data_IF_578449074562
#
_entry.id   IF_578449074562
#
_cell.length_a   1.000
_cell.length_b   1.000
_cell.length_c   1.000
_cell.angle_alpha   90.00
_cell.angle_beta   90.00
_cell.angle_gamma   90.00
#
_symmetry.space_group_name_H-M   'P 1'
#
loop_
_entity.id
_entity.type
_entity.pdbx_description
1 polymer ?
#
# COMPACT_ATOMS: atom_id res chain seq x y z
N UNK A 1 25.58 46.27 5.75
CA UNK A 1 25.03 45.46 4.49
C UNK A 1 24.99 44.23 4.96
N UNK A 2 23.77 43.64 4.85
CA UNK A 2 23.25 42.24 5.81
C UNK A 2 22.99 41.34 4.58
N UNK A 3 23.66 40.34 5.00
CA UNK A 3 23.84 38.92 3.73
C UNK A 3 22.20 38.02 4.50
N UNK A 4 21.21 38.34 3.19
CA UNK A 4 20.11 37.25 3.32
C UNK A 4 20.70 36.26 2.90
N UNK A 5 20.81 35.08 3.69
CA UNK A 5 21.11 33.29 3.48
C UNK A 5 19.59 33.07 3.19
N UNK A 6 19.51 32.63 1.72
CA UNK A 6 18.30 31.39 1.35
C UNK A 6 18.36 30.80 1.79
N UNK A 7 17.40 30.34 2.99
CA UNK A 7 17.41 28.74 3.34
C UNK A 7 16.54 27.77 2.85
N UNK A 8 17.62 27.30 2.30
CA UNK A 8 17.15 26.01 0.96
C UNK A 8 16.32 24.77 2.33
N UNK A 9 15.10 25.12 1.59
CA UNK A 9 14.58 24.04 2.76
C UNK A 9 14.84 22.63 2.22
N UNK A 10 15.63 21.90 2.92
CA UNK A 10 16.09 20.57 2.89
C UNK A 10 14.88 19.90 3.57
N UNK A 11 14.34 19.20 2.30
CA UNK A 11 13.09 18.18 2.31
C UNK A 11 13.89 16.97 2.85
N UNK A 12 13.90 16.64 4.09
CA UNK A 12 14.32 15.13 4.00
C UNK A 12 13.73 13.99 3.98
N UNK A 13 14.64 13.78 2.70
CA UNK A 13 13.92 12.25 1.89
C UNK A 13 13.93 11.54 2.84
N UNK A 14 12.92 10.92 3.00
CA UNK A 14 12.69 9.67 3.98
C UNK A 14 13.64 8.76 3.13
N UNK A 15 14.46 7.76 4.10
CA UNK A 15 15.45 6.60 4.18
C UNK A 15 14.32 5.90 3.24
N UNK A 16 14.67 5.32 1.79
CA UNK A 16 13.54 4.26 1.47
C UNK A 16 13.79 3.13 1.68
N UNK A 17 14.42 2.68 2.83
CA UNK A 17 14.79 1.42 3.62
C UNK A 17 13.38 1.05 4.26
N UNK A 18 12.82 1.81 4.97
CA UNK A 18 11.33 1.58 5.17
C UNK A 18 9.99 0.83 4.72
N UNK A 19 10.27 0.33 3.30
CA UNK A 19 9.31 -0.19 2.42
C UNK A 19 9.29 -1.40 2.70
N UNK A 20 8.13 -1.66 3.00
CA UNK A 20 7.94 -3.21 4.31
C UNK A 20 7.54 -4.75 3.15
N UNK A 21 6.80 -4.04 1.83
CA UNK A 21 6.66 -4.88 1.00
C UNK A 21 6.44 -3.95 -0.52
N UNK A 22 6.77 -4.90 -1.58
CA UNK A 22 6.69 -4.17 -2.75
C UNK A 22 8.41 -3.72 -3.12
N UNK A 23 9.26 -4.30 -2.65
CA UNK A 23 10.71 -3.15 -2.44
C UNK A 23 11.02 -3.34 -4.14
N UNK A 24 10.81 -4.05 -4.57
CA UNK A 24 11.32 -3.48 -6.40
C UNK A 24 10.53 -2.98 -7.17
N UNK A 25 9.48 -2.83 -6.64
CA UNK A 25 8.55 -2.02 -7.82
C UNK A 25 8.83 -0.44 -6.81
N UNK A 26 9.18 0.12 -5.48
CA UNK A 26 8.92 1.15 -4.76
C UNK A 26 10.53 1.47 -5.27
N UNK A 27 11.50 0.58 -5.53
CA UNK A 27 12.86 1.15 -5.79
C UNK A 27 12.93 1.91 -7.24
N UNK A 28 12.53 0.83 -8.39
CA UNK A 28 12.64 1.36 -9.56
C UNK A 28 11.92 2.69 -9.81
N UNK A 29 10.84 2.99 -8.73
CA UNK A 29 10.30 4.43 -9.14
C UNK A 29 10.86 5.46 -8.39
N UNK A 30 11.45 5.21 -7.37
CA UNK A 30 12.63 6.08 -6.55
C UNK A 30 13.54 6.12 -7.41
N UNK A 31 14.17 5.41 -8.03
CA UNK A 31 15.38 5.23 -8.85
C UNK A 31 14.65 6.80 -10.28
N UNK A 32 13.65 6.41 -10.53
CA UNK A 32 13.00 7.56 -11.79
C UNK A 32 12.72 8.47 -10.75
N UNK A 33 12.45 8.46 -10.18
CA UNK A 33 12.31 10.23 -9.53
C UNK A 33 13.17 10.66 -9.33
N UNK A 34 14.34 10.22 -9.05
CA UNK A 34 15.94 10.48 -8.70
C UNK A 34 15.91 11.09 -9.98
N UNK A 35 16.02 10.73 -11.28
CA UNK A 35 16.66 10.65 -12.33
C UNK A 35 16.13 12.08 -13.03
N UNK A 36 14.41 11.91 -12.38
CA UNK A 36 13.89 13.28 -13.19
C UNK A 36 14.03 14.60 -12.43
N UNK A 37 14.46 14.24 -10.71
CA UNK A 37 14.71 15.69 -10.24
C UNK A 37 16.12 16.21 -10.61
N UNK A 38 17.16 15.55 -10.58
CA UNK A 38 18.34 15.17 -11.32
C UNK A 38 18.17 16.62 -12.66
N UNK A 39 16.90 16.72 -13.56
CA UNK A 39 16.76 17.48 -14.86
C UNK A 39 16.29 18.31 -14.49
N UNK A 40 14.95 18.02 -13.19
CA UNK A 40 14.05 18.96 -13.26
C UNK A 40 13.97 21.06 -13.02
N UNK A 41 15.39 21.10 -12.67
CA UNK A 41 15.39 22.74 -12.60
C UNK A 41 16.11 23.16 -13.43
N UNK A 42 16.73 22.36 -14.60
CA UNK A 42 17.27 22.46 -15.58
C UNK A 42 15.94 22.89 -16.68
N UNK A 43 15.19 21.60 -16.78
CA UNK A 43 13.90 22.00 -17.47
C UNK A 43 12.97 23.32 -17.05
N UNK A 44 13.11 23.70 -15.92
CA UNK A 44 12.36 25.13 -15.45
C UNK A 44 13.24 26.29 -16.12
N UNK A 45 14.65 26.26 -15.85
CA UNK A 45 15.42 27.20 -16.09
C UNK A 45 15.73 27.56 -17.57
N UNK A 46 15.22 26.31 -18.40
CA UNK A 46 15.12 26.31 -19.79
C UNK A 46 13.88 27.04 -20.44
N UNK A 47 13.22 27.23 -19.97
CA UNK A 47 11.71 27.83 -19.61
C UNK A 47 10.83 27.95 -21.02
N UNK A 48 10.30 26.26 -21.42
CA UNK A 48 9.97 25.66 -22.25
C UNK A 48 8.51 27.15 -23.13
N UNK A 49 8.94 27.43 -23.72
CA UNK A 49 8.37 28.95 -24.42
C UNK A 49 6.60 28.92 -24.54
N UNK A 50 5.73 27.80 -24.81
CA UNK A 50 4.99 27.68 -25.09
C UNK A 50 4.04 27.65 -23.81
N UNK A 51 2.17 28.21 -23.96
CA UNK A 51 1.05 27.98 -23.03
C UNK A 51 1.26 26.41 -22.41
N UNK A 52 1.31 25.33 -23.66
CA UNK A 52 1.07 23.74 -23.59
C UNK A 52 2.57 22.91 -22.78
N UNK A 53 3.35 24.27 -22.69
CA UNK A 53 4.78 22.97 -22.34
C UNK A 53 4.72 23.49 -21.19
N UNK A 54 4.38 24.57 -20.65
CA UNK A 54 4.15 25.03 -19.08
C UNK A 54 2.98 23.79 -18.52
N UNK A 55 1.99 23.89 -19.00
CA UNK A 55 1.60 22.88 -18.64
C UNK A 55 1.56 21.24 -18.21
N UNK A 56 2.37 20.49 -19.23
CA UNK A 56 3.21 19.69 -19.43
C UNK A 56 4.32 19.61 -17.91
N UNK A 57 5.10 20.40 -17.93
CA UNK A 57 6.03 20.67 -16.91
C UNK A 57 5.01 20.66 -15.41
N UNK A 58 3.96 21.60 -15.35
CA UNK A 58 3.06 21.19 -14.18
C UNK A 58 2.37 19.79 -13.61
N UNK A 59 1.97 19.21 -14.92
CA UNK A 59 1.80 17.69 -14.83
C UNK A 59 3.01 16.39 -14.51
N UNK A 60 4.64 17.08 -14.83
CA UNK A 60 5.35 16.24 -14.76
C UNK A 60 5.42 16.57 -13.00
N UNK A 61 5.43 17.26 -12.08
CA UNK A 61 5.48 18.29 -11.21
C UNK A 61 3.88 17.15 -10.17
N UNK A 62 3.08 17.21 -10.74
CA UNK A 62 2.09 16.32 -10.15
C UNK A 62 1.85 15.51 -10.06
N UNK A 63 2.60 14.73 -11.35
CA UNK A 63 3.29 13.34 -11.64
C UNK A 63 4.25 12.86 -10.10
N UNK A 64 5.31 13.93 -10.53
CA UNK A 64 6.04 13.33 -9.41
C UNK A 64 5.70 13.32 -7.65
N UNK A 65 4.77 14.03 -7.57
CA UNK A 65 3.93 14.26 -6.04
C UNK A 65 3.33 12.77 -5.95
N UNK A 66 2.62 12.23 -6.93
CA UNK A 66 1.69 10.84 -6.93
C UNK A 66 3.03 9.90 -6.85
N UNK A 67 3.89 9.94 -7.41
CA UNK A 67 5.17 9.11 -7.37
C UNK A 67 5.49 8.89 -5.77
N UNK A 68 5.84 10.29 -5.49
CA UNK A 68 6.24 10.18 -3.68
C UNK A 68 5.27 9.73 -2.71
N UNK A 69 3.46 9.87 -3.56
CA UNK A 69 3.21 9.37 -2.53
C UNK A 69 2.74 7.61 -2.95
N UNK A 70 2.67 6.81 -3.38
CA UNK A 70 2.36 5.83 -3.68
C UNK A 70 3.92 5.05 -2.80
N UNK A 71 5.05 5.82 -2.67
CA UNK A 71 6.33 5.06 -1.92
C UNK A 71 5.66 5.51 -0.91
N UNK A 72 5.16 6.44 0.04
CA UNK A 72 4.64 7.01 1.33
C UNK A 72 4.04 5.77 1.86
N UNK A 73 2.69 6.04 0.75
CA UNK A 73 1.50 4.51 0.81
C UNK A 73 2.20 3.20 1.56
N UNK A 74 3.24 2.84 0.60
CA UNK A 74 4.09 1.33 0.56
C UNK A 74 4.52 1.58 2.00
N UNK A 75 5.18 2.30 2.51
CA UNK A 75 5.83 2.45 3.68
C UNK A 75 5.13 2.46 5.13
N UNK A 76 3.58 3.09 4.71
CA UNK A 76 3.05 3.82 6.17
C UNK A 76 2.12 2.35 6.00
N UNK A 77 1.74 1.52 5.15
CA UNK A 77 0.82 0.52 5.19
C UNK A 77 1.12 -0.55 5.66
N UNK A 78 -0.14 -1.44 6.27
CA UNK A 78 0.02 -3.04 6.67
C UNK A 78 0.57 -3.84 5.14
N UNK A 79 1.81 -4.44 5.22
CA UNK A 79 2.14 -5.70 4.91
C UNK A 79 1.16 -6.73 4.48
N UNK A 80 -0.17 -6.97 4.78
CA UNK A 80 -1.10 -7.90 4.77
C UNK A 80 -2.08 -6.92 3.20
N UNK A 81 -2.40 -5.96 3.81
CA UNK A 81 -3.19 -5.18 3.05
C UNK A 81 -2.49 -4.73 2.23
N UNK A 82 -1.00 -4.45 1.60
CA UNK A 82 -0.32 -4.12 0.31
C UNK A 82 -0.28 -5.66 -0.60
N UNK A 83 0.03 -6.34 0.37
CA UNK A 83 -0.27 -7.78 -0.65
C UNK A 83 -0.97 -8.17 -1.02
N UNK A 84 -2.72 -7.73 -0.60
CA UNK A 84 -3.71 -7.62 -1.30
C UNK A 84 -4.11 -6.75 -1.96
N UNK A 85 -3.50 -5.73 -2.35
CA UNK A 85 -3.54 -4.53 -2.88
C UNK A 85 -2.46 -4.53 -4.03
N UNK A 86 -1.50 -5.10 -3.97
CA UNK A 86 -0.16 -5.43 -5.16
C UNK A 86 -0.42 -5.21 -6.47
N UNK A 87 -1.65 -5.77 -6.90
CA UNK A 87 -1.51 -5.58 -8.57
C UNK A 87 -2.27 -3.95 -8.66
N UNK A 88 -2.63 -3.30 -7.62
CA UNK A 88 -3.61 -2.06 -7.82
C UNK A 88 -1.89 -0.87 -7.66
N UNK A 89 -1.29 -1.25 -6.61
CA UNK A 89 -0.35 -0.54 -6.68
C UNK A 89 0.91 -0.65 -8.01
N UNK A 90 0.89 -2.04 -8.30
CA UNK A 90 1.84 -2.25 -9.62
C UNK A 90 1.14 -1.37 -10.97
N UNK A 91 -0.38 -1.29 -11.06
CA UNK A 91 -0.88 -1.25 -11.63
C UNK A 91 -0.77 0.94 -12.08
N UNK A 92 -1.03 1.05 -10.60
CA UNK A 92 -0.63 2.75 -10.66
C UNK A 92 1.00 3.11 -10.82
N UNK A 93 1.80 2.17 -10.57
CA UNK A 93 3.20 2.57 -10.71
C UNK A 93 3.42 2.52 -12.29
N UNK A 94 2.36 1.49 -13.27
CA UNK A 94 2.67 1.67 -14.58
C UNK A 94 2.29 2.55 -15.25
N UNK A 95 1.16 3.49 -14.95
CA UNK A 95 0.66 4.85 -15.01
C UNK A 95 1.32 5.83 -14.99
N UNK A 96 1.98 5.49 -13.97
CA UNK A 96 3.01 6.89 -13.48
C UNK A 96 4.19 6.63 -14.29
N UNK A 97 5.35 6.05 -14.45
CA UNK A 97 5.72 5.46 -15.57
C UNK A 97 5.51 6.19 -17.29
N UNK A 98 4.53 5.59 -17.11
CA UNK A 98 3.71 6.02 -18.60
C UNK A 98 3.34 7.42 -18.82
N UNK A 99 3.27 8.74 -17.78
CA UNK A 99 3.09 9.77 -17.54
C UNK A 99 4.45 10.79 -17.52
N UNK A 100 5.09 10.02 -17.02
CA UNK A 100 6.54 10.57 -17.04
C UNK A 100 6.97 10.30 -18.35
N UNK A 101 7.04 9.15 -19.35
CA UNK A 101 7.32 9.42 -20.43
C UNK A 101 6.83 10.05 -21.53
N UNK A 102 5.33 10.26 -21.17
CA UNK A 102 4.67 11.47 -22.32
C UNK A 102 4.93 12.58 -21.67
N UNK A 103 5.52 13.35 -20.52
CA UNK A 103 5.36 14.67 -20.40
C UNK A 103 7.05 14.59 -20.78
N UNK A 104 7.71 14.06 -20.11
CA UNK A 104 9.24 14.09 -20.81
C UNK A 104 9.44 14.15 -22.54
N UNK A 105 9.16 13.30 -23.06
CA UNK A 105 9.05 12.98 -24.42
C UNK A 105 8.25 14.57 -25.35
N UNK A 106 7.62 14.87 -24.65
CA UNK A 106 6.75 16.53 -24.81
C UNK A 106 7.56 17.83 -24.55
N UNK A 107 8.24 17.49 -23.52
CA UNK A 107 9.34 18.51 -23.38
C UNK A 107 10.66 18.39 -23.91
N UNK A 108 10.99 17.41 -24.06
CA UNK A 108 12.11 17.40 -25.09
C UNK A 108 12.54 17.81 -26.30
N UNK A 109 11.61 18.49 -26.60
CA UNK A 109 10.96 18.86 -28.25
C UNK A 109 11.13 20.50 -27.96
N UNK A 110 10.93 21.05 -26.91
CA UNK A 110 10.96 22.70 -26.17
C UNK A 110 12.19 23.06 -25.60
N UNK A 111 13.40 21.88 -25.03
CA UNK A 111 14.03 22.18 -24.80
C UNK A 111 15.47 22.72 -25.46
N UNK A 112 16.86 23.31 -24.55
CA UNK A 112 17.89 23.09 -25.97
C UNK A 112 18.30 21.67 -26.13
N UNK A 113 19.52 21.48 -27.20
CA UNK A 113 19.90 19.76 -27.26
C UNK A 113 21.03 19.32 -26.11
N UNK A 114 21.78 19.81 -25.47
CA UNK A 114 22.19 19.55 -24.14
C UNK A 114 21.12 18.84 -23.26
N UNK A 115 20.22 19.59 -23.18
CA UNK A 115 18.68 18.79 -22.25
C UNK A 115 18.27 18.22 -22.75
N UNK A 116 17.91 18.08 -23.82
CA UNK A 116 17.24 17.12 -24.54
C UNK A 116 17.93 15.50 -24.67
N UNK A 117 19.20 16.01 -25.30
CA UNK A 117 19.83 14.42 -25.01
C UNK A 117 19.56 13.69 -23.25
N UNK A 118 19.93 14.42 -22.55
CA UNK A 118 19.59 13.99 -21.26
C UNK A 118 17.69 13.56 -20.96
N UNK A 119 16.95 14.11 -20.94
CA UNK A 119 15.88 13.60 -21.20
C UNK A 119 15.77 12.40 -21.92
N UNK A 120 16.42 12.52 -23.11
CA UNK A 120 16.62 10.74 -24.03
C UNK A 120 16.89 9.69 -23.57
N UNK A 121 18.16 10.02 -22.39
CA UNK A 121 18.84 8.89 -21.63
C UNK A 121 17.46 8.31 -20.43
N UNK A 122 16.56 9.52 -19.94
CA UNK A 122 16.12 9.10 -18.94
C UNK A 122 14.60 8.29 -19.41
N UNK A 123 14.04 8.91 -20.99
CA UNK A 123 13.34 8.37 -22.10
C UNK A 123 13.93 6.81 -22.11
N UNK A 124 14.63 6.41 -22.09
CA UNK A 124 15.56 5.55 -22.35
C UNK A 124 15.19 4.54 -21.18
N UNK A 125 15.83 4.40 -19.92
CA UNK A 125 15.67 4.56 -18.60
C UNK A 125 14.28 4.10 -18.29
N UNK A 126 13.59 4.39 -18.71
CA UNK A 126 11.79 4.35 -18.31
C UNK A 126 10.76 3.29 -19.22
N UNK A 127 11.74 3.25 -19.98
CA UNK A 127 10.86 1.93 -21.32
C UNK A 127 11.94 0.70 -20.78
N UNK A 128 12.99 0.71 -20.37
CA UNK A 128 13.65 -0.43 -19.64
C UNK A 128 13.31 -0.84 -18.42
N UNK A 129 12.95 0.34 -17.10
CA UNK A 129 11.98 -0.23 -16.47
C UNK A 129 10.64 -1.09 -16.34
N UNK A 130 11.20 -2.52 -15.89
CA UNK A 130 10.03 -3.32 -15.40
C UNK A 130 9.88 -3.27 -13.88
N UNK A 131 8.24 -3.01 -13.57
CA UNK A 131 7.75 -3.14 -12.06
C UNK A 131 7.21 -4.86 -11.95
N UNK A 132 7.98 -5.43 -11.05
CA UNK A 132 7.30 -6.83 -10.86
C UNK A 132 7.43 -7.19 -9.37
N UNK A 133 6.34 -8.15 -8.71
CA UNK A 133 5.94 -8.56 -7.84
C UNK A 133 6.99 -9.53 -6.98
N UNK A 134 7.32 -9.16 -5.78
CA UNK A 134 8.04 -10.46 -5.00
C UNK A 134 7.36 -11.74 -5.05
N UNK A 135 7.87 -13.03 -5.23
CA UNK A 135 7.00 -14.09 -5.20
C UNK A 135 6.65 -14.68 -4.07
N UNK A 136 7.04 -14.43 -2.73
CA UNK A 136 6.73 -14.31 -1.60
C UNK A 136 5.47 -13.73 -0.97
N UNK A 137 5.35 -12.44 -1.77
CA UNK A 137 4.60 -11.21 -1.76
C UNK A 137 3.12 -11.72 -2.50
N UNK A 138 3.94 -12.27 -3.80
CA UNK A 138 2.08 -12.78 -4.70
C UNK A 138 1.63 -14.05 -3.95
N UNK A 139 2.54 -14.87 -3.33
CA UNK A 139 1.77 -15.97 -2.69
C UNK A 139 0.99 -15.85 -1.52
N UNK A 140 1.44 -14.73 -0.86
CA UNK A 140 0.38 -14.51 0.09
C UNK A 140 -1.02 -13.80 -0.04
N UNK A 141 -0.37 -13.24 -1.63
CA UNK A 141 -1.76 -12.42 -2.16
C UNK A 141 -2.96 -13.53 -2.14
N UNK A 142 -2.08 -14.43 -3.27
CA UNK A 142 -3.29 -16.02 -3.47
C UNK A 142 -3.91 -16.21 -2.46
N UNK A 143 -3.19 -16.82 -1.50
CA UNK A 143 -3.46 -17.53 -0.53
C UNK A 143 -5.38 -16.36 0.32
N UNK A 144 -4.72 -15.22 0.90
CA UNK A 144 -5.98 -14.08 1.21
C UNK A 144 -6.86 -14.24 0.47
N UNK A 145 -6.63 -13.78 -0.90
CA UNK A 145 -7.67 -13.43 -1.56
C UNK A 145 -8.43 -14.60 -2.06
N UNK A 146 -8.00 -16.01 -2.28
CA UNK A 146 -9.01 -17.33 -2.42
C UNK A 146 -9.66 -17.06 -1.12
N UNK A 147 -9.10 -16.95 0.42
CA UNK A 147 -10.34 -16.86 1.58
C UNK A 147 -11.38 -15.95 1.65
N UNK A 148 -10.71 -14.86 0.95
CA UNK A 148 -11.82 -14.04 0.78
C UNK A 148 -12.71 -13.88 -0.56
N UNK A 149 -12.73 -14.64 -1.28
CA UNK A 149 -13.77 -15.32 -2.39
C UNK A 149 -14.25 -16.54 -2.42
N UNK A 150 -14.44 -17.52 -0.75
CA UNK A 150 -14.42 -18.69 -0.92
C UNK A 150 -15.62 -18.44 -0.20
N UNK A 151 -16.44 -19.00 -0.45
CA UNK A 151 -18.07 -19.47 0.58
C UNK A 151 -17.86 -20.67 1.46
N UNK A 152 -17.96 -20.55 3.03
CA UNK A 152 -18.23 -21.78 3.72
C UNK A 152 -18.81 -22.61 4.26
N UNK A 153 -18.97 -24.03 4.17
CA UNK A 153 -20.19 -24.50 4.29
C UNK A 153 -20.64 -24.33 5.39
N UNK A 154 -20.13 -24.05 6.74
CA UNK A 154 -19.80 -24.10 8.05
C UNK A 154 -18.99 -23.73 8.68
N UNK A 155 -18.97 -23.12 9.47
CA UNK A 155 -17.89 -22.22 10.88
C UNK A 155 -16.85 -23.02 10.83
N UNK A 156 -16.60 -24.31 10.94
CA UNK A 156 -15.56 -25.35 11.65
C UNK A 156 -14.80 -25.06 10.28
N UNK A 157 -14.98 -25.29 9.22
CA UNK A 157 -14.14 -25.38 7.94
C UNK A 157 -14.08 -23.74 7.72
N UNK A 158 -14.80 -23.09 7.93
CA UNK A 158 -14.23 -21.52 7.69
C UNK A 158 -12.89 -21.26 8.55
N UNK A 159 -13.11 -21.52 10.09
CA UNK A 159 -12.22 -21.76 11.11
C UNK A 159 -10.77 -22.44 10.18
N UNK A 160 -10.82 -23.16 10.08
CA UNK A 160 -9.65 -23.92 9.73
C UNK A 160 -8.79 -22.66 8.80
N UNK A 161 -9.34 -23.12 7.38
CA UNK A 161 -9.25 -21.78 6.04
C UNK A 161 -8.46 -20.42 6.42
N UNK A 162 -9.22 -19.86 7.45
CA UNK A 162 -8.66 -18.81 8.20
C UNK A 162 -7.58 -18.62 9.00
N UNK A 163 -7.36 -19.77 9.62
CA UNK A 163 -6.23 -20.34 10.22
C UNK A 163 -4.69 -20.66 9.34
N UNK A 164 -5.17 -21.70 8.41
CA UNK A 164 -4.02 -21.83 7.44
C UNK A 164 -3.54 -20.63 6.38
N UNK A 165 -4.46 -19.75 6.06
CA UNK A 165 -4.39 -19.28 5.36
C UNK A 165 -3.02 -17.39 5.95
N UNK A 166 -3.93 -17.18 7.07
CA UNK A 166 -3.61 -16.20 7.41
C UNK A 166 -2.06 -16.58 8.06
N UNK A 167 -1.60 -18.24 8.32
CA UNK A 167 -0.14 -18.89 8.72
C UNK A 167 0.68 -18.80 7.65
N UNK A 168 0.07 -18.45 6.47
CA UNK A 168 1.22 -18.68 5.08
C UNK A 168 1.64 -17.47 5.20
N UNK A 169 0.00 -16.03 5.15
CA UNK A 169 0.46 -15.26 4.43
C UNK A 169 1.44 -14.13 5.79
N UNK A 170 1.47 -14.13 6.51
CA UNK A 170 2.44 -14.04 7.53
C UNK A 170 3.36 -14.60 7.65
N UNK A 171 3.69 -15.71 7.20
CA UNK A 171 4.79 -16.62 6.91
C UNK A 171 5.82 -15.91 5.99
N UNK A 172 5.12 -15.81 4.57
CA UNK A 172 5.81 -15.34 3.62
C UNK A 172 5.94 -13.83 3.15
N UNK A 173 5.06 -12.94 4.42
CA UNK A 173 5.40 -11.43 4.50
C UNK A 173 6.02 -11.44 6.05
N UNK A 174 6.96 -12.08 6.45
CA UNK A 174 8.08 -12.08 7.48
C UNK A 174 7.29 -11.51 8.82
N UNK A 175 5.69 -11.57 9.22
CA UNK A 175 5.28 -10.93 9.80
C UNK A 175 5.03 -12.61 11.22
N UNK A 176 6.56 -12.14 11.67
CA UNK A 176 6.97 -14.06 12.44
C UNK A 176 7.30 -13.92 13.99
N UNK A 177 7.86 -12.21 14.13
CA UNK A 177 8.05 -12.62 15.64
C UNK A 177 6.64 -11.74 16.38
N UNK A 178 7.08 -11.65 17.78
CA UNK A 178 5.60 -10.85 18.35
C UNK A 178 5.65 -9.24 18.12
N UNK A 179 6.89 -8.93 18.10
CA UNK A 179 6.99 -7.80 17.87
C UNK A 179 6.37 -7.05 16.63
N UNK A 180 6.98 -7.95 15.38
CA UNK A 180 6.41 -7.88 13.85
C UNK A 180 5.08 -8.25 13.50
N UNK A 181 3.94 -9.00 14.42
CA UNK A 181 3.17 -8.70 14.40
C UNK A 181 2.27 -7.71 15.35
N UNK A 182 2.37 -7.05 16.22
CA UNK A 182 1.69 -6.52 17.05
C UNK A 182 2.03 -4.71 16.37
N UNK A 183 3.08 -4.57 15.72
CA UNK A 183 3.48 -3.40 14.68
C UNK A 183 2.70 -3.57 13.67
N UNK A 184 2.18 -5.13 13.26
CA UNK A 184 1.53 -4.99 11.76
C UNK A 184 -0.36 -4.82 12.52
N UNK A 185 -0.40 -5.18 13.60
CA UNK A 185 -2.07 -5.03 14.06
C UNK A 185 -1.92 -3.60 14.04
N UNK A 186 -1.06 -2.78 14.70
CA UNK A 186 -1.04 -1.28 15.22
C UNK A 186 -1.22 -0.69 13.82
N UNK A 187 -0.62 -1.15 12.68
CA UNK A 187 -0.88 -0.53 11.55
C UNK A 187 -2.19 -0.80 10.83
N UNK A 188 -2.65 -1.86 11.13
CA UNK A 188 -4.27 -1.87 10.08
C UNK A 188 -5.16 -1.38 11.29
N UNK A 189 -4.87 -0.88 13.05
CA UNK A 189 -5.86 0.25 13.28
C UNK A 189 -5.59 1.62 12.73
N UNK A 190 -4.24 2.13 12.76
CA UNK A 190 -4.24 3.11 12.22
C UNK A 190 -4.81 3.31 10.69
N UNK A 191 -4.93 2.42 9.95
CA UNK A 191 -5.12 2.65 8.71
C UNK A 191 -6.79 2.50 8.48
N UNK A 192 -7.20 1.56 9.02
CA UNK A 192 -8.48 1.79 9.29
C UNK A 192 -8.99 3.08 9.99
N UNK A 193 -8.52 3.89 10.86
CA UNK A 193 -8.80 5.26 11.63
C UNK A 193 -9.10 6.27 10.33
N UNK A 194 -8.24 5.84 9.42
CA UNK A 194 -7.70 6.80 8.18
C UNK A 194 -8.67 7.01 7.23
N UNK A 195 -9.61 5.21 6.88
CA UNK A 195 -10.14 5.17 5.90
C UNK A 195 -11.35 6.36 6.12
N UNK A 196 -11.11 7.08 4.66
CA UNK A 196 -12.81 7.90 5.07
C UNK A 196 -13.86 7.29 4.69
N UNK A 197 -15.13 7.27 5.51
CA UNK A 197 -15.92 6.69 4.95
C UNK A 197 -17.13 6.56 4.03
N UNK A 198 -16.33 7.32 2.94
CA UNK A 198 -16.93 6.87 1.20
C UNK A 198 -16.37 5.74 0.71
N UNK A 199 -15.05 5.01 1.04
CA UNK A 199 -14.00 3.45 0.45
C UNK A 199 -14.44 2.10 0.95
N UNK A 200 -15.73 2.08 1.04
CA UNK A 200 -16.81 1.14 2.13
C UNK A 200 -15.80 -0.95 2.17
N UNK A 201 -15.48 -0.68 1.32
CA UNK A 201 -14.40 -1.99 0.17
C UNK A 201 -13.93 -1.86 1.15
N UNK A 202 -12.55 -0.70 1.23
CA UNK A 202 -11.19 -0.72 1.64
C UNK A 202 -11.80 -0.91 3.36
N UNK A 203 -12.16 -0.17 4.34
CA UNK A 203 -12.56 -0.26 5.31
C UNK A 203 -12.91 -1.88 5.73
N UNK A 204 -13.94 -2.70 5.02
CA UNK A 204 -14.32 -4.08 5.06
C UNK A 204 -13.29 -5.16 5.21
N UNK A 205 -12.10 -4.64 4.13
CA UNK A 205 -10.95 -5.60 4.08
C UNK A 205 -9.68 -5.59 5.25
N UNK A 206 -9.97 -3.95 5.55
CA UNK A 206 -8.94 -3.63 6.96
C UNK A 206 -9.43 -4.48 8.14
N UNK A 207 -11.47 -4.06 8.12
CA UNK A 207 -11.35 -4.94 9.00
C UNK A 207 -11.60 -6.43 9.55
N UNK A 208 -11.47 -7.30 8.03
CA UNK A 208 -12.08 -8.42 8.04
C UNK A 208 -10.06 -9.02 8.44
N UNK A 209 -8.88 -8.45 8.05
CA UNK A 209 -7.49 -8.22 7.96
C UNK A 209 -7.45 -7.92 9.71
N UNK A 210 -7.56 -7.12 10.07
CA UNK A 210 -7.42 -7.06 11.58
C UNK A 210 -8.16 -7.91 12.38
N UNK A 211 -9.30 -8.78 12.15
CA UNK A 211 -10.28 -9.81 12.83
C UNK A 211 -9.11 -11.00 12.56
N UNK A 212 -8.55 -11.43 11.84
CA UNK A 212 -7.21 -12.51 11.07
C UNK A 212 -6.57 -12.25 12.43
N UNK A 213 -5.89 -11.27 12.27
CA UNK A 213 -4.60 -10.99 13.50
C UNK A 213 -4.82 -11.17 14.38
N UNK A 214 -6.58 -10.50 15.26
CA UNK A 214 -6.99 -10.72 16.15
C UNK A 214 -6.92 -12.08 16.81
N UNK A 215 -7.84 -12.73 16.22
CA UNK A 215 -8.46 -14.15 16.40
C UNK A 215 -7.44 -15.18 16.30
N UNK A 216 -6.44 -14.81 15.34
CA UNK A 216 -5.52 -16.21 15.26
C UNK A 216 -3.89 -15.43 15.93
N UNK A 217 -3.86 -14.91 16.06
CA UNK A 217 -2.57 -13.77 16.96
C UNK A 217 -1.74 -15.10 17.73
N UNK A 218 -2.46 -15.22 18.78
CA UNK A 218 -2.15 -16.19 19.50
C UNK A 218 -1.27 -17.74 19.14
N UNK A 219 -1.82 -18.56 18.26
CA UNK A 219 -1.42 -19.49 17.18
C UNK A 219 -0.47 -19.25 16.47
N UNK A 220 -0.31 -17.94 15.61
CA UNK A 220 0.99 -17.39 14.88
C UNK A 220 2.24 -17.49 15.75
N UNK A 221 1.96 -17.32 17.03
CA UNK A 221 3.01 -16.59 17.87
C UNK A 221 3.96 -17.74 18.64
N UNK A 222 3.08 -18.50 19.21
CA UNK A 222 3.31 -20.06 19.29
C UNK A 222 3.95 -21.07 19.00
N UNK A 223 3.52 -21.16 17.32
CA UNK A 223 4.20 -22.26 16.75
C UNK A 223 5.70 -21.84 16.02
N UNK A 224 5.83 -21.07 16.50
CA UNK A 224 7.87 -20.75 16.15
C UNK A 224 8.17 -20.91 17.37
N UNK A 225 7.44 -20.78 18.58
CA UNK A 225 8.03 -20.54 19.95
C UNK A 225 8.52 -22.27 20.33
N UNK A 226 8.40 -23.39 19.08
CA UNK A 226 8.90 -24.29 19.52
C UNK A 226 10.25 -25.03 19.61
N UNK A 227 10.82 -23.68 19.31
CA UNK A 227 12.79 -24.17 19.11
C UNK A 227 13.09 -23.46 20.78
N UNK A 228 12.65 -22.60 21.69
CA UNK A 228 12.88 -22.27 22.70
C UNK A 228 11.96 -21.66 23.83
N UNK A 229 11.57 -22.44 24.58
CA UNK A 229 10.46 -21.75 25.67
C UNK A 229 10.95 -20.46 26.40
N UNK A 230 10.47 -19.30 26.44
CA UNK A 230 10.71 -18.97 27.64
C UNK A 230 9.10 -17.51 27.36
N UNK A 231 8.31 -17.83 28.10
CA UNK A 231 7.22 -16.70 28.87
C UNK A 231 7.04 -15.14 28.58
N UNK A 232 6.35 -14.55 27.20
CA UNK A 232 5.87 -13.48 28.03
C UNK A 232 4.57 -12.99 27.26
N UNK A 233 3.60 -13.17 28.28
CA UNK A 233 2.47 -12.81 28.56
C UNK A 233 2.14 -11.76 27.78
N UNK A 234 1.15 -11.20 26.15
CA UNK A 234 0.81 -9.94 25.72
C UNK A 234 -0.59 -10.09 26.38
N UNK A 235 -0.93 -9.83 27.01
CA UNK A 235 -2.22 -9.32 27.44
C UNK A 235 -2.71 -7.74 27.51
N UNK A 236 -3.69 -7.38 26.54
CA UNK A 236 -4.10 -6.66 26.06
C UNK A 236 -5.82 -7.22 25.80
N UNK A 237 -6.59 -7.31 26.77
CA UNK A 237 -7.87 -8.04 27.33
C UNK A 237 -8.87 -6.71 27.31
N UNK A 238 -8.69 -5.80 26.06
CA UNK A 238 -9.51 -4.22 26.78
C UNK A 238 -10.47 -4.16 25.43
N UNK A 239 -10.54 -5.32 24.78
CA UNK A 239 -11.52 -5.28 22.90
C UNK A 239 -12.28 -6.25 22.83
N UNK A 240 -11.61 -7.69 23.88
CA UNK A 240 -12.85 -8.94 23.16
C UNK A 240 -14.36 -8.57 23.75
N UNK A 241 -14.30 -7.56 25.04
CA UNK A 241 -15.65 -7.01 25.17
C UNK A 241 -16.92 -5.79 24.40
N UNK A 242 -16.19 -5.52 23.31
CA UNK A 242 -16.30 -4.70 22.41
C UNK A 242 -17.18 -5.29 20.92
N UNK A 243 -16.63 -6.62 20.38
CA UNK A 243 -16.96 -7.21 19.16
C UNK A 243 -18.60 -7.83 20.17
N UNK A 244 -18.53 -8.68 21.42
CA UNK A 244 -19.40 -9.16 21.35
C UNK A 244 -21.09 -8.55 22.04
N UNK A 245 -20.98 -7.47 22.24
CA UNK A 245 -21.70 -6.44 22.94
C UNK A 245 -22.43 -6.01 21.74
N UNK A 246 -21.99 -5.80 20.29
CA UNK A 246 -22.25 -5.24 19.40
C UNK A 246 -23.54 -6.70 18.91
N UNK A 247 -23.29 -7.79 18.95
CA UNK A 247 -24.08 -9.42 18.49
C UNK A 247 -25.14 -9.19 19.64
N UNK A 248 -25.12 -8.90 20.45
CA UNK A 248 -26.07 -9.48 21.73
C UNK A 248 -27.38 -8.57 21.51
N UNK A 249 -27.15 -7.02 21.00
CA UNK A 249 -28.05 -6.38 21.16
C UNK A 249 -28.84 -6.29 20.25
N UNK A 250 -28.43 -6.87 18.44
CA UNK A 250 -29.33 -6.98 17.44
C UNK A 250 -30.30 -8.58 17.66
N UNK A 251 -29.75 -9.48 18.51
CA UNK A 251 -30.90 -10.37 18.21
C UNK A 251 -31.85 -10.50 19.56
N UNK A 252 -32.27 -8.99 19.95
CA UNK A 252 -33.78 -8.41 20.93
C UNK A 252 -34.88 -7.79 20.51
N UNK A 253 -34.69 -7.35 19.40
CA UNK A 253 -35.89 -6.63 17.81
C UNK A 253 -36.02 -7.20 16.64
N UNK A 254 -36.49 -8.42 16.69
CA UNK A 254 -36.79 -9.18 15.86
C UNK A 254 -38.11 -10.28 16.45
N UNK A 255 -39.30 -9.05 16.55
CA UNK A 255 -40.96 -9.61 16.54
C UNK A 255 -41.58 -8.42 15.99
N UNK A 256 -41.87 -8.31 15.09
CA UNK A 256 -43.14 -8.27 14.29
C UNK A 256 -42.67 -7.89 13.00
N UNK A 257 -44.23 -7.87 12.08
CA UNK A 257 -44.16 -8.10 10.71
C UNK A 257 -43.25 -8.78 9.36
N UNK A 258 -44.13 -9.61 8.95
CA UNK A 258 -44.97 -9.70 7.52
C UNK A 258 -44.09 -9.99 6.37
N UNK A 259 -43.63 -11.15 5.45
CA UNK A 259 -43.65 -11.38 4.19
C UNK A 259 -44.49 -10.45 3.50
N UNK A 260 -44.02 -10.11 1.77
CA UNK A 260 -44.62 -10.79 1.17
C UNK A 260 -43.73 -10.94 -0.05
N UNK A 261 -43.64 -12.13 -0.74
CA UNK A 261 -43.76 -12.15 -2.08
C UNK A 261 -43.28 -11.96 -3.48
N UNK A 262 -42.11 -12.49 -3.87
CA UNK A 262 -42.17 -12.53 -5.65
C UNK A 262 -42.57 -11.67 -6.35
N UNK A 263 -41.58 -11.15 -7.17
CA UNK A 263 -41.86 -10.88 -8.76
C UNK A 263 -40.25 -9.81 -9.39
N UNK A 264 -39.57 -9.95 -10.01
CA UNK A 264 -39.01 -10.19 -11.23
C UNK A 264 -37.90 -8.63 -11.02
N UNK A 265 -36.97 -9.69 -11.11
CA UNK A 265 -35.33 -9.27 -12.39
C UNK A 265 -34.02 -10.08 -12.09
#
# INVERSE_FOLDING_TARGET
>A
MSSNTATVLEIKIPSYCEVKVHHSICLELHRLIERILNVILAIESARPNYASAMQTLCSLHSTLAKAKSVIKHCSESSKLYLAITSHKILSRCQKIRNAFELYLAQIQNAVPMPLASKISAILHDLRDTEFFLEFEEEEARKVVLSLLEKNFPDSASMEKEELEAIQIATSRLEIKTPFSFWAEKATLKRQLEQVNGTNLKEKELLQYLLYLLIKYGNFICQIQDGNHSLKRECHDQSFEHKLVVDEAISENQVNDYLNPHVGDI
#
